data_IF_809762313497
#
_entry.id   IF_809762313497
#
_cell.length_a   1.000
_cell.length_b   1.000
_cell.length_c   1.000
_cell.angle_alpha   90.00
_cell.angle_beta   90.00
_cell.angle_gamma   90.00
#
_symmetry.space_group_name_H-M   'P 1'
#
loop_
_entity.id
_entity.type
_entity.pdbx_description
1 polymer ?
2 polymer ?
3 polymer ?
4 water ?
#
loop_
_entity_poly.entity_id
_entity_poly.type
_entity_poly.pdbx_seq_one_letter_code
_entity_poly.pdbx_strand_id
2 'polydeoxyribonucleotide' '(DG)(DC)(BRU)(DA)(DC)(DI)(DG)(DA)(BRU)(DC)(DG)' ?
3 'polydeoxyribonucleotide' '(DC)(DG)(DA)(DT)(DC)(DT)(DG)(DT)(DA)(DG)(DC)' ?
#
# COMPACT_ATOMS: atom_id res chain seq x y z
N UNK A 1 -14.61 -12.29 -61.55
CA UNK A 1 -15.92 -12.14 -60.85
C UNK A 1 -16.51 -10.77 -61.16
N UNK A 2 -17.83 -10.72 -61.23
CA UNK A 2 -18.52 -9.48 -61.54
C UNK A 2 -18.65 -8.56 -60.35
N UNK A 3 -18.88 -7.29 -60.63
CA UNK A 3 -19.07 -6.27 -59.61
C UNK A 3 -19.76 -5.07 -60.26
N UNK A 4 -20.21 -4.14 -59.43
CA UNK A 4 -20.90 -2.96 -59.95
C UNK A 4 -20.05 -1.69 -59.88
N UNK A 5 -19.77 -1.11 -61.05
CA UNK A 5 -18.98 0.12 -61.12
C UNK A 5 -19.93 1.27 -60.76
N UNK A 6 -19.90 1.68 -59.50
CA UNK A 6 -20.79 2.74 -59.04
C UNK A 6 -20.40 4.18 -59.40
N UNK A 7 -19.13 4.40 -59.71
CA UNK A 7 -18.66 5.73 -60.04
C UNK A 7 -17.24 5.70 -60.60
N UNK A 8 -16.73 6.88 -60.95
CA UNK A 8 -15.37 7.01 -61.52
C UNK A 8 -14.35 7.04 -60.40
N UNK A 9 -13.17 6.50 -60.66
CA UNK A 9 -12.11 6.47 -59.66
C UNK A 9 -11.19 7.68 -59.75
N UNK A 10 -10.93 8.13 -60.97
CA UNK A 10 -10.06 9.29 -61.20
C UNK A 10 -10.74 10.59 -60.79
N UNK A 11 -10.73 10.87 -59.49
CA UNK A 11 -11.35 12.06 -58.92
C UNK A 11 -10.42 12.81 -57.97
N UNK A 12 -10.56 14.14 -57.88
CA UNK A 12 -9.72 14.90 -56.98
C UNK A 12 -10.22 14.64 -55.55
N UNK A 13 -9.31 14.66 -54.55
CA UNK A 13 -9.68 14.41 -53.16
C UNK A 13 -11.04 14.92 -52.70
N UNK A 14 -11.37 16.16 -53.04
CA UNK A 14 -12.64 16.74 -52.62
C UNK A 14 -13.89 16.08 -53.18
N UNK A 15 -13.83 15.64 -54.43
CA UNK A 15 -14.98 15.00 -55.05
C UNK A 15 -15.10 13.56 -54.58
N UNK A 16 -13.97 12.98 -54.19
CA UNK A 16 -13.95 11.61 -53.71
C UNK A 16 -14.63 11.52 -52.33
N UNK A 17 -14.45 12.57 -51.52
CA UNK A 17 -15.06 12.61 -50.19
C UNK A 17 -16.57 12.75 -50.33
N UNK A 18 -17.01 13.44 -51.37
CA UNK A 18 -18.44 13.61 -51.59
C UNK A 18 -19.02 12.26 -52.02
N UNK A 19 -18.28 11.54 -52.84
CA UNK A 19 -18.73 10.23 -53.31
C UNK A 19 -18.88 9.30 -52.12
N UNK A 20 -18.04 9.46 -51.11
CA UNK A 20 -18.13 8.63 -49.92
C UNK A 20 -19.39 8.98 -49.13
N UNK A 21 -19.61 10.28 -48.93
CA UNK A 21 -20.77 10.75 -48.17
C UNK A 21 -22.09 10.36 -48.81
N UNK A 22 -22.06 10.01 -50.09
CA UNK A 22 -23.27 9.60 -50.78
C UNK A 22 -23.37 8.09 -50.71
N UNK A 23 -22.25 7.40 -50.91
CA UNK A 23 -22.24 5.94 -50.86
C UNK A 23 -22.56 5.38 -49.48
N UNK A 24 -22.23 6.13 -48.43
CA UNK A 24 -22.51 5.67 -47.07
C UNK A 24 -24.00 5.38 -46.83
N UNK A 25 -24.85 5.99 -47.65
CA UNK A 25 -26.29 5.80 -47.52
C UNK A 25 -26.72 4.43 -48.04
N UNK A 26 -25.91 3.83 -48.89
CA UNK A 26 -26.24 2.53 -49.46
C UNK A 26 -25.81 1.37 -48.59
N UNK A 27 -25.03 1.66 -47.56
CA UNK A 27 -24.54 0.60 -46.68
C UNK A 27 -25.65 -0.08 -45.87
N UNK A 28 -25.60 -1.41 -45.83
CA UNK A 28 -26.55 -2.19 -45.07
C UNK A 28 -25.79 -2.95 -43.98
N UNK A 29 -26.05 -2.58 -42.73
CA UNK A 29 -25.39 -3.24 -41.60
C UNK A 29 -26.24 -4.41 -41.12
N UNK A 30 -26.37 -5.41 -41.97
CA UNK A 30 -27.15 -6.59 -41.63
C UNK A 30 -26.31 -7.69 -41.00
N UNK A 31 -26.95 -8.53 -40.18
CA UNK A 31 -26.26 -9.64 -39.52
C UNK A 31 -25.81 -10.68 -40.55
N UNK A 32 -24.76 -11.40 -40.21
CA UNK A 32 -24.30 -12.48 -41.09
C UNK A 32 -24.54 -13.72 -40.25
N UNK A 33 -25.70 -14.36 -40.46
CA UNK A 33 -26.04 -15.55 -39.70
C UNK A 33 -25.71 -16.85 -40.42
N UNK A 34 -24.79 -17.62 -39.85
CA UNK A 34 -24.42 -18.88 -40.47
C UNK A 34 -22.93 -19.07 -40.62
N UNK A 35 -22.54 -20.27 -41.05
CA UNK A 35 -21.15 -20.62 -41.26
C UNK A 35 -20.75 -20.42 -42.71
N UNK A 36 -19.81 -19.52 -42.97
CA UNK A 36 -19.40 -19.30 -44.36
C UNK A 36 -18.59 -20.50 -44.85
N UNK A 37 -18.49 -20.64 -46.16
CA UNK A 37 -17.73 -21.75 -46.71
C UNK A 37 -16.51 -21.20 -47.43
N UNK A 38 -16.71 -20.17 -48.25
CA UNK A 38 -15.62 -19.54 -49.00
C UNK A 38 -15.31 -18.15 -48.44
N UNK A 39 -14.13 -18.00 -47.85
CA UNK A 39 -13.70 -16.72 -47.26
C UNK A 39 -12.49 -16.14 -48.01
N UNK A 40 -12.60 -14.89 -48.44
CA UNK A 40 -11.53 -14.24 -49.18
C UNK A 40 -10.79 -13.16 -48.41
N UNK A 41 -9.49 -13.04 -48.69
CA UNK A 41 -8.65 -12.04 -48.04
C UNK A 41 -8.02 -11.26 -49.18
N UNK A 42 -7.77 -9.96 -48.95
CA UNK A 42 -7.19 -9.10 -49.96
C UNK A 42 -6.04 -8.28 -49.41
N UNK A 43 -4.95 -8.20 -50.16
CA UNK A 43 -3.79 -7.44 -49.71
C UNK A 43 -3.11 -6.77 -50.89
N UNK A 44 -2.36 -5.70 -50.62
CA UNK A 44 -1.63 -5.01 -51.68
C UNK A 44 -0.19 -4.75 -51.30
N UNK A 45 0.68 -4.76 -52.29
CA UNK A 45 2.10 -4.46 -52.06
C UNK A 45 2.44 -3.46 -53.16
N UNK A 46 3.57 -2.79 -53.04
CA UNK A 46 3.96 -1.82 -54.06
C UNK A 46 5.37 -2.03 -54.59
N UNK A 47 5.50 -2.74 -55.71
CA UNK A 47 6.79 -3.02 -56.35
C UNK A 47 7.54 -1.75 -56.76
N UNK A 48 6.79 -0.64 -56.90
CA UNK A 48 7.38 0.64 -57.27
C UNK A 48 6.49 1.76 -56.75
N UNK A 49 6.98 2.99 -56.70
CA UNK A 49 6.16 4.08 -56.20
C UNK A 49 4.82 4.19 -56.91
N UNK A 50 4.78 3.82 -58.19
CA UNK A 50 3.53 3.89 -58.92
C UNK A 50 3.08 2.55 -59.48
N UNK A 51 3.49 1.46 -58.83
CA UNK A 51 3.08 0.14 -59.27
C UNK A 51 2.67 -0.70 -58.09
N UNK A 52 1.39 -1.06 -58.03
CA UNK A 52 0.89 -1.88 -56.94
C UNK A 52 0.68 -3.31 -57.42
N UNK A 53 0.43 -4.20 -56.48
CA UNK A 53 0.19 -5.61 -56.78
C UNK A 53 -0.89 -6.06 -55.80
N UNK A 54 -2.08 -6.31 -56.32
CA UNK A 54 -3.20 -6.73 -55.48
C UNK A 54 -3.34 -8.24 -55.54
N UNK A 55 -3.52 -8.86 -54.38
CA UNK A 55 -3.68 -10.30 -54.30
C UNK A 55 -4.98 -10.61 -53.58
N UNK A 56 -5.71 -11.59 -54.10
CA UNK A 56 -6.95 -12.05 -53.48
C UNK A 56 -6.78 -13.55 -53.29
N UNK A 57 -7.09 -14.00 -52.09
CA UNK A 57 -6.97 -15.41 -51.75
C UNK A 57 -8.33 -15.88 -51.23
N UNK A 58 -8.77 -17.02 -51.72
CA UNK A 58 -10.04 -17.59 -51.28
C UNK A 58 -9.75 -18.85 -50.48
N UNK A 59 -10.24 -18.89 -49.24
CA UNK A 59 -10.01 -20.04 -48.38
C UNK A 59 -11.29 -20.77 -48.08
N UNK A 60 -11.16 -22.07 -47.82
CA UNK A 60 -12.32 -22.87 -47.47
C UNK A 60 -12.40 -22.85 -45.96
N UNK A 61 -13.59 -22.61 -45.44
CA UNK A 61 -13.78 -22.58 -44.00
C UNK A 61 -14.63 -23.78 -43.61
N UNK A 62 -14.35 -24.40 -42.45
CA UNK A 62 -13.30 -24.06 -41.48
C UNK A 62 -11.92 -24.71 -41.65
N UNK A 63 -11.71 -25.42 -42.76
CA UNK A 63 -10.41 -26.08 -42.98
C UNK A 63 -9.27 -25.11 -43.25
N UNK A 64 -9.59 -23.92 -43.72
CA UNK A 64 -8.59 -22.89 -44.02
C UNK A 64 -7.69 -23.28 -45.20
N UNK A 65 -8.13 -24.24 -46.01
CA UNK A 65 -7.34 -24.63 -47.17
C UNK A 65 -7.50 -23.60 -48.28
N UNK A 66 -6.43 -23.39 -49.04
CA UNK A 66 -6.42 -22.42 -50.12
C UNK A 66 -7.08 -22.99 -51.38
N UNK A 67 -8.19 -22.39 -51.79
CA UNK A 67 -8.93 -22.85 -52.95
C UNK A 67 -8.60 -22.11 -54.24
N UNK A 68 -8.17 -20.86 -54.13
CA UNK A 68 -7.87 -20.06 -55.32
C UNK A 68 -7.10 -18.79 -54.98
N UNK A 69 -6.22 -18.39 -55.91
CA UNK A 69 -5.41 -17.19 -55.74
C UNK A 69 -5.29 -16.51 -57.08
N UNK A 70 -5.50 -15.19 -57.10
CA UNK A 70 -5.39 -14.40 -58.32
C UNK A 70 -4.71 -13.09 -57.94
N UNK A 71 -4.17 -12.39 -58.93
CA UNK A 71 -3.49 -11.14 -58.65
C UNK A 71 -3.49 -10.22 -59.85
N UNK A 72 -3.10 -8.97 -59.61
CA UNK A 72 -3.06 -7.98 -60.68
C UNK A 72 -2.06 -6.89 -60.31
N UNK A 73 -1.14 -6.63 -61.22
CA UNK A 73 -0.13 -5.59 -61.04
C UNK A 73 -0.62 -4.46 -61.91
N UNK A 74 -0.55 -3.23 -61.41
CA UNK A 74 -1.01 -2.12 -62.21
C UNK A 74 -0.57 -0.76 -61.69
N UNK A 75 -0.70 0.24 -62.56
CA UNK A 75 -0.32 1.60 -62.20
C UNK A 75 -1.18 2.16 -61.08
N UNK A 76 -0.54 2.73 -60.06
CA UNK A 76 -1.25 3.33 -58.94
C UNK A 76 -0.84 4.78 -58.89
N UNK A 77 -1.77 5.68 -59.19
CA UNK A 77 -1.44 7.10 -59.20
C UNK A 77 -1.95 7.86 -57.98
N UNK A 78 -3.07 7.42 -57.42
CA UNK A 78 -3.65 8.11 -56.28
C UNK A 78 -2.79 7.98 -55.02
N UNK A 79 -2.44 9.12 -54.41
CA UNK A 79 -1.61 9.16 -53.20
C UNK A 79 -2.34 8.63 -51.98
N UNK A 80 -1.59 8.09 -51.03
CA UNK A 80 -2.20 7.62 -49.80
C UNK A 80 -2.62 8.81 -48.95
N UNK A 81 -3.90 8.86 -48.61
CA UNK A 81 -4.43 9.93 -47.78
C UNK A 81 -5.36 9.24 -46.79
N UNK A 82 -5.13 9.44 -45.48
CA UNK A 82 -6.01 8.79 -44.50
C UNK A 82 -7.47 9.09 -44.81
N UNK A 83 -8.29 8.04 -44.87
CA UNK A 83 -9.70 8.21 -45.14
C UNK A 83 -10.06 7.94 -46.60
N UNK A 84 -9.07 7.98 -47.48
CA UNK A 84 -9.30 7.75 -48.91
C UNK A 84 -8.54 6.55 -49.50
N UNK A 85 -8.30 5.54 -48.67
CA UNK A 85 -7.57 4.37 -49.11
C UNK A 85 -8.22 3.69 -50.33
N UNK A 86 -9.55 3.75 -50.42
CA UNK A 86 -10.23 3.13 -51.55
C UNK A 86 -9.83 3.75 -52.89
N UNK A 87 -9.56 5.05 -52.91
CA UNK A 87 -9.23 5.67 -54.18
C UNK A 87 -7.81 5.40 -54.63
N UNK A 88 -7.04 4.73 -53.78
CA UNK A 88 -5.65 4.40 -54.08
C UNK A 88 -5.55 2.93 -54.46
N UNK A 89 -6.13 2.06 -53.62
CA UNK A 89 -6.06 0.62 -53.83
C UNK A 89 -7.32 -0.04 -54.40
N UNK A 90 -8.44 0.67 -54.34
CA UNK A 90 -9.68 0.11 -54.83
C UNK A 90 -9.64 -0.38 -56.27
N UNK A 91 -9.25 0.50 -57.22
CA UNK A 91 -9.17 0.15 -58.63
C UNK A 91 -8.37 -1.11 -58.95
N UNK A 92 -7.17 -1.25 -58.40
CA UNK A 92 -6.35 -2.44 -58.68
C UNK A 92 -6.97 -3.71 -58.10
N UNK A 93 -7.56 -3.60 -56.91
CA UNK A 93 -8.23 -4.76 -56.30
C UNK A 93 -9.36 -5.27 -57.21
N UNK A 94 -10.18 -4.34 -57.71
CA UNK A 94 -11.28 -4.70 -58.59
C UNK A 94 -10.76 -5.38 -59.85
N UNK A 95 -9.56 -4.98 -60.28
CA UNK A 95 -8.93 -5.55 -61.45
C UNK A 95 -8.58 -7.01 -61.15
N UNK A 96 -8.17 -7.29 -59.92
CA UNK A 96 -7.86 -8.67 -59.55
C UNK A 96 -9.19 -9.41 -59.41
N UNK A 97 -10.17 -8.74 -58.81
CA UNK A 97 -11.50 -9.31 -58.60
C UNK A 97 -12.08 -9.85 -59.91
N UNK A 98 -11.89 -9.10 -61.00
CA UNK A 98 -12.38 -9.51 -62.31
C UNK A 98 -11.90 -10.92 -62.68
N UNK A 99 -10.71 -11.28 -62.20
CA UNK A 99 -10.12 -12.60 -62.49
C UNK A 99 -10.63 -13.73 -61.60
N UNK A 100 -11.10 -13.38 -60.41
CA UNK A 100 -11.58 -14.38 -59.46
C UNK A 100 -12.74 -15.21 -60.01
N UNK A 101 -12.64 -16.52 -59.81
CA UNK A 101 -13.63 -17.47 -60.30
C UNK A 101 -14.62 -17.88 -59.20
N UNK A 102 -14.11 -18.08 -57.99
CA UNK A 102 -14.94 -18.47 -56.85
C UNK A 102 -15.67 -17.26 -56.25
N UNK A 103 -16.96 -17.42 -55.97
CA UNK A 103 -17.73 -16.34 -55.37
C UNK A 103 -17.71 -16.46 -53.86
N UNK A 104 -16.88 -15.64 -53.19
CA UNK A 104 -16.77 -15.68 -51.72
C UNK A 104 -18.07 -15.36 -51.00
N UNK A 105 -18.23 -15.88 -49.78
CA UNK A 105 -19.41 -15.60 -48.98
C UNK A 105 -19.12 -14.33 -48.18
N UNK A 106 -17.84 -14.08 -47.96
CA UNK A 106 -17.40 -12.89 -47.24
C UNK A 106 -15.96 -12.56 -47.64
N UNK A 107 -15.66 -11.27 -47.71
CA UNK A 107 -14.32 -10.83 -48.09
C UNK A 107 -13.79 -9.92 -46.99
N UNK A 108 -12.57 -10.21 -46.56
CA UNK A 108 -11.92 -9.42 -45.51
C UNK A 108 -10.85 -8.53 -46.14
N UNK A 109 -10.85 -7.25 -45.78
CA UNK A 109 -9.86 -6.31 -46.32
C UNK A 109 -8.96 -5.74 -45.23
N UNK A 110 -7.80 -5.26 -45.64
CA UNK A 110 -6.88 -4.62 -44.70
C UNK A 110 -7.36 -3.18 -44.65
N UNK A 111 -7.63 -2.69 -43.46
CA UNK A 111 -8.09 -1.32 -43.33
C UNK A 111 -9.46 -1.29 -42.70
N UNK A 112 -10.00 -0.10 -42.50
CA UNK A 112 -11.31 0.04 -41.87
C UNK A 112 -12.48 -0.20 -42.80
N UNK A 113 -13.63 -0.35 -42.17
CA UNK A 113 -14.87 -0.52 -42.88
C UNK A 113 -15.69 0.64 -42.32
N UNK A 114 -16.56 0.31 -41.38
CA UNK A 114 -17.43 1.28 -40.73
C UNK A 114 -16.66 2.30 -39.88
N UNK A 115 -15.56 1.86 -39.24
CA UNK A 115 -14.75 2.74 -38.39
C UNK A 115 -13.94 3.69 -39.27
N UNK A 116 -14.65 4.62 -39.88
CA UNK A 116 -14.08 5.60 -40.81
C UNK A 116 -14.79 6.93 -40.54
N UNK A 117 -14.10 8.06 -40.77
CA UNK A 117 -14.61 9.43 -40.56
C UNK A 117 -15.98 9.69 -41.20
N UNK A 118 -16.19 9.15 -42.39
CA UNK A 118 -17.45 9.32 -43.10
C UNK A 118 -18.21 8.00 -43.19
N UNK A 119 -17.93 7.10 -42.26
CA UNK A 119 -18.60 5.79 -42.22
C UNK A 119 -18.49 4.97 -43.50
N UNK A 120 -17.35 5.06 -44.18
CA UNK A 120 -17.18 4.30 -45.41
C UNK A 120 -15.73 4.01 -45.77
N UNK A 121 -15.11 3.10 -45.01
CA UNK A 121 -13.73 2.73 -45.27
C UNK A 121 -13.66 1.77 -46.46
N UNK A 122 -12.45 1.52 -46.96
CA UNK A 122 -12.26 0.64 -48.10
C UNK A 122 -13.12 -0.62 -48.08
N UNK A 123 -13.18 -1.31 -46.94
CA UNK A 123 -14.01 -2.52 -46.82
C UNK A 123 -15.49 -2.26 -47.12
N UNK A 124 -16.02 -1.13 -46.66
CA UNK A 124 -17.43 -0.81 -46.88
C UNK A 124 -17.62 -0.47 -48.36
N UNK A 125 -16.74 0.39 -48.85
CA UNK A 125 -16.78 0.84 -50.22
C UNK A 125 -16.70 -0.33 -51.19
N UNK A 126 -15.72 -1.21 -51.01
CA UNK A 126 -15.60 -2.36 -51.91
C UNK A 126 -16.83 -3.27 -51.79
N UNK A 127 -17.42 -3.31 -50.59
CA UNK A 127 -18.61 -4.13 -50.38
C UNK A 127 -19.74 -3.68 -51.28
N UNK A 128 -19.91 -2.37 -51.44
CA UNK A 128 -20.97 -1.86 -52.30
C UNK A 128 -20.72 -2.26 -53.74
N UNK A 129 -19.46 -2.26 -54.16
CA UNK A 129 -19.12 -2.63 -55.53
C UNK A 129 -19.33 -4.12 -55.79
N UNK A 130 -18.85 -4.99 -54.91
CA UNK A 130 -18.99 -6.43 -55.13
C UNK A 130 -20.28 -7.05 -54.61
N UNK A 131 -21.04 -6.27 -53.83
CA UNK A 131 -22.32 -6.73 -53.29
C UNK A 131 -22.21 -8.09 -52.58
N UNK A 132 -21.24 -8.17 -51.67
CA UNK A 132 -21.01 -9.37 -50.89
C UNK A 132 -20.55 -8.91 -49.50
N UNK A 133 -20.93 -9.65 -48.45
CA UNK A 133 -20.53 -9.28 -47.09
C UNK A 133 -19.04 -8.98 -46.95
N UNK A 134 -18.70 -7.82 -46.38
CA UNK A 134 -17.31 -7.44 -46.20
C UNK A 134 -16.99 -7.01 -44.77
N UNK A 135 -15.72 -7.21 -44.40
CA UNK A 135 -15.18 -6.86 -43.09
C UNK A 135 -13.84 -6.14 -43.22
N UNK A 136 -13.66 -5.10 -42.43
CA UNK A 136 -12.39 -4.39 -42.48
C UNK A 136 -11.60 -4.72 -41.22
N UNK A 137 -10.40 -5.29 -41.39
CA UNK A 137 -9.54 -5.61 -40.25
C UNK A 137 -8.28 -4.74 -40.36
N UNK A 138 -8.14 -3.77 -39.45
CA UNK A 138 -6.99 -2.87 -39.47
C UNK A 138 -5.98 -3.14 -38.36
N UNK A 139 -4.70 -2.86 -38.63
CA UNK A 139 -3.64 -3.06 -37.65
C UNK A 139 -3.47 -1.80 -36.81
N UNK A 140 -4.22 -0.76 -37.15
CA UNK A 140 -4.17 0.49 -36.40
C UNK A 140 -5.48 1.25 -36.52
N UNK A 141 -5.68 2.19 -35.62
CA UNK A 141 -6.91 2.97 -35.55
C UNK A 141 -6.93 4.16 -36.48
N UNK A 142 -8.03 4.32 -37.19
CA UNK A 142 -8.17 5.44 -38.10
C UNK A 142 -9.19 6.43 -37.50
N UNK A 143 -10.27 5.89 -36.95
CA UNK A 143 -11.34 6.71 -36.39
C UNK A 143 -12.00 6.02 -35.20
N UNK A 144 -12.56 6.82 -34.30
CA UNK A 144 -13.23 6.27 -33.14
C UNK A 144 -12.39 6.23 -31.87
N UNK A 145 -13.07 6.06 -30.75
CA UNK A 145 -12.40 6.01 -29.46
C UNK A 145 -12.65 4.63 -28.87
N UNK A 146 -11.76 4.20 -27.98
CA UNK A 146 -11.90 2.88 -27.37
C UNK A 146 -11.04 2.75 -26.11
N UNK A 147 -11.34 1.73 -25.33
CA UNK A 147 -10.58 1.44 -24.13
C UNK A 147 -9.75 0.22 -24.48
N UNK A 148 -8.43 0.37 -24.39
CA UNK A 148 -7.52 -0.71 -24.72
C UNK A 148 -7.88 -1.99 -23.97
N UNK A 149 -8.18 -3.07 -24.71
CA UNK A 149 -8.53 -4.32 -24.04
C UNK A 149 -7.30 -4.85 -23.31
N UNK A 150 -7.50 -5.71 -22.32
CA UNK A 150 -6.37 -6.26 -21.57
C UNK A 150 -5.59 -7.23 -22.46
N UNK A 151 -4.42 -7.64 -22.00
CA UNK A 151 -3.54 -8.52 -22.76
C UNK A 151 -3.85 -10.03 -22.64
N UNK A 152 -5.13 -10.38 -22.81
CA UNK A 152 -5.56 -11.78 -22.75
C UNK A 152 -5.40 -12.39 -24.14
N UNK A 153 -6.23 -13.36 -24.49
CA UNK A 153 -6.11 -13.99 -25.80
C UNK A 153 -7.30 -13.68 -26.69
N UNK A 154 -8.40 -13.25 -26.08
CA UNK A 154 -9.60 -12.90 -26.83
C UNK A 154 -10.25 -11.70 -26.20
N UNK A 155 -9.53 -11.06 -25.29
CA UNK A 155 -10.02 -9.87 -24.62
C UNK A 155 -10.34 -8.86 -25.69
N UNK A 156 -11.44 -8.12 -25.53
CA UNK A 156 -11.82 -7.15 -26.53
C UNK A 156 -12.71 -6.06 -25.96
N UNK A 157 -12.88 -5.00 -26.74
CA UNK A 157 -13.72 -3.89 -26.34
C UNK A 157 -14.34 -3.30 -27.60
N UNK A 158 -15.36 -2.47 -27.42
CA UNK A 158 -16.00 -1.85 -28.57
C UNK A 158 -15.32 -0.55 -28.98
N UNK A 159 -15.35 -0.27 -30.28
CA UNK A 159 -14.77 0.95 -30.83
C UNK A 159 -15.98 1.85 -30.99
N UNK A 160 -15.91 3.09 -30.51
CA UNK A 160 -17.05 3.98 -30.60
C UNK A 160 -16.86 5.26 -31.37
N UNK A 161 -17.98 5.81 -31.84
CA UNK A 161 -18.01 7.09 -32.51
C UNK A 161 -18.97 7.80 -31.58
N UNK A 162 -18.44 8.32 -30.49
CA UNK A 162 -19.29 8.98 -29.54
C UNK A 162 -20.09 7.90 -28.84
N UNK A 163 -21.35 7.73 -29.24
CA UNK A 163 -22.23 6.74 -28.64
C UNK A 163 -22.39 5.49 -29.51
N UNK A 164 -22.28 5.68 -30.82
CA UNK A 164 -22.42 4.57 -31.77
C UNK A 164 -21.25 3.59 -31.79
N UNK A 165 -21.57 2.30 -31.78
CA UNK A 165 -20.57 1.26 -31.84
C UNK A 165 -20.28 1.03 -33.32
N UNK A 166 -19.04 1.29 -33.74
CA UNK A 166 -18.66 1.14 -35.14
C UNK A 166 -17.74 -0.05 -35.42
N UNK A 167 -17.38 -0.77 -34.37
CA UNK A 167 -16.53 -1.93 -34.55
C UNK A 167 -16.00 -2.36 -33.20
N UNK A 168 -14.94 -3.16 -33.21
CA UNK A 168 -14.36 -3.61 -31.97
C UNK A 168 -12.85 -3.74 -32.08
N UNK A 169 -12.19 -3.74 -30.94
CA UNK A 169 -10.75 -3.87 -30.87
C UNK A 169 -10.52 -5.22 -30.20
N UNK A 170 -9.80 -6.11 -30.90
CA UNK A 170 -9.58 -7.46 -30.40
C UNK A 170 -8.12 -7.86 -30.19
N UNK A 171 -7.83 -8.43 -29.02
CA UNK A 171 -6.46 -8.87 -28.73
C UNK A 171 -6.33 -10.31 -29.22
N UNK A 172 -6.20 -10.47 -30.53
CA UNK A 172 -6.09 -11.77 -31.15
C UNK A 172 -4.89 -12.57 -30.69
N UNK A 173 -3.87 -11.88 -30.18
CA UNK A 173 -2.66 -12.54 -29.69
C UNK A 173 -2.04 -11.83 -28.50
N UNK A 174 -1.58 -12.59 -27.52
CA UNK A 174 -0.94 -12.02 -26.33
C UNK A 174 0.46 -11.54 -26.70
N UNK A 175 0.77 -10.31 -26.30
CA UNK A 175 2.08 -9.77 -26.59
C UNK A 175 2.07 -8.97 -27.87
N UNK A 176 0.95 -9.00 -28.57
CA UNK A 176 0.78 -8.27 -29.81
C UNK A 176 -0.26 -7.17 -29.62
N UNK A 177 -0.17 -6.13 -30.44
CA UNK A 177 -1.14 -5.03 -30.36
C UNK A 177 -2.45 -5.59 -30.89
N UNK A 178 -3.59 -5.04 -30.44
CA UNK A 178 -4.85 -5.58 -30.95
C UNK A 178 -5.13 -5.14 -32.38
N UNK A 179 -6.10 -5.79 -33.02
CA UNK A 179 -6.48 -5.42 -34.38
C UNK A 179 -7.82 -4.69 -34.27
N UNK A 180 -8.14 -3.90 -35.28
CA UNK A 180 -9.39 -3.14 -35.29
C UNK A 180 -10.36 -3.69 -36.33
N UNK A 181 -11.48 -4.22 -35.84
CA UNK A 181 -12.48 -4.86 -36.68
C UNK A 181 -13.79 -4.08 -36.83
N UNK A 182 -14.15 -3.78 -38.06
CA UNK A 182 -15.40 -3.05 -38.32
C UNK A 182 -16.10 -3.68 -39.52
N UNK A 183 -17.45 -3.71 -39.49
CA UNK A 183 -18.21 -4.29 -40.59
C UNK A 183 -18.09 -3.42 -41.82
N UNK A 184 -18.19 -4.06 -42.99
CA UNK A 184 -18.12 -3.33 -44.25
C UNK A 184 -19.54 -3.15 -44.73
N UNK A 185 -19.93 -3.96 -45.71
CA UNK A 185 -21.28 -3.91 -46.26
C UNK A 185 -21.91 -5.29 -46.05
N UNK A 186 -23.22 -5.32 -45.79
CA UNK A 186 -23.95 -6.56 -45.54
C UNK A 186 -23.30 -7.28 -44.36
N UNK A 187 -23.01 -6.50 -43.32
CA UNK A 187 -22.36 -7.04 -42.13
C UNK A 187 -22.61 -6.08 -40.98
N UNK A 188 -22.48 -6.57 -39.76
CA UNK A 188 -22.66 -5.73 -38.59
C UNK A 188 -21.52 -5.95 -37.62
N UNK A 189 -21.43 -5.08 -36.62
CA UNK A 189 -20.37 -5.15 -35.63
C UNK A 189 -20.27 -6.52 -34.99
N UNK A 190 -21.40 -7.04 -34.52
CA UNK A 190 -21.45 -8.33 -33.87
C UNK A 190 -20.99 -9.48 -34.76
N UNK A 191 -21.47 -9.51 -36.00
CA UNK A 191 -21.09 -10.58 -36.91
C UNK A 191 -19.60 -10.51 -37.29
N UNK A 192 -19.11 -9.31 -37.53
CA UNK A 192 -17.71 -9.14 -37.91
C UNK A 192 -16.77 -9.67 -36.82
N UNK A 193 -17.08 -9.38 -35.56
CA UNK A 193 -16.28 -9.85 -34.44
C UNK A 193 -16.26 -11.38 -34.42
N UNK A 194 -17.45 -11.97 -34.49
CA UNK A 194 -17.60 -13.41 -34.48
C UNK A 194 -16.77 -14.07 -35.58
N UNK A 195 -16.96 -13.59 -36.81
CA UNK A 195 -16.24 -14.12 -37.96
C UNK A 195 -14.73 -13.93 -37.88
N UNK A 196 -14.28 -12.73 -37.54
CA UNK A 196 -12.85 -12.50 -37.47
C UNK A 196 -12.23 -13.35 -36.37
N UNK A 197 -12.94 -13.48 -35.25
CA UNK A 197 -12.44 -14.30 -34.17
C UNK A 197 -12.30 -15.73 -34.71
N UNK A 198 -13.26 -16.13 -35.53
CA UNK A 198 -13.24 -17.47 -36.12
C UNK A 198 -12.22 -17.64 -37.23
N UNK A 199 -11.75 -16.54 -37.80
CA UNK A 199 -10.78 -16.65 -38.88
C UNK A 199 -9.34 -16.55 -38.38
N UNK A 200 -9.17 -16.28 -37.10
CA UNK A 200 -7.84 -16.12 -36.53
C UNK A 200 -7.43 -17.26 -35.61
N UNK A 201 -6.39 -17.98 -36.02
CA UNK A 201 -5.87 -19.13 -35.29
C UNK A 201 -4.96 -18.74 -34.12
N UNK A 202 -4.86 -19.61 -33.11
CA UNK A 202 -4.03 -19.38 -31.93
C UNK A 202 -2.56 -19.21 -32.35
N UNK A 203 -1.93 -18.17 -31.80
CA UNK A 203 -0.54 -17.89 -32.12
C UNK A 203 -0.44 -16.83 -33.20
N UNK A 204 -1.59 -16.54 -33.82
CA UNK A 204 -1.67 -15.55 -34.89
C UNK A 204 -2.38 -14.28 -34.43
N UNK A 205 -2.00 -13.15 -35.01
CA UNK A 205 -2.61 -11.85 -34.68
C UNK A 205 -3.57 -11.45 -35.79
N UNK A 206 -3.21 -11.84 -37.01
CA UNK A 206 -3.98 -11.54 -38.21
C UNK A 206 -4.80 -12.74 -38.69
N UNK A 207 -6.05 -12.49 -39.12
CA UNK A 207 -6.92 -13.57 -39.62
C UNK A 207 -6.34 -14.22 -40.88
N UNK A 208 -6.46 -15.54 -40.98
CA UNK A 208 -5.92 -16.30 -42.12
C UNK A 208 -6.13 -15.70 -43.51
N UNK A 209 -7.35 -15.20 -43.80
CA UNK A 209 -7.61 -14.62 -45.12
C UNK A 209 -6.62 -13.56 -45.55
N UNK A 210 -6.51 -12.48 -44.77
CA UNK A 210 -5.59 -11.40 -45.11
C UNK A 210 -4.12 -11.72 -44.81
N UNK A 211 -3.90 -12.64 -43.87
CA UNK A 211 -2.54 -13.02 -43.51
C UNK A 211 -1.91 -13.76 -44.68
N UNK A 212 -2.64 -14.74 -45.21
CA UNK A 212 -2.14 -15.50 -46.36
C UNK A 212 -2.02 -14.60 -47.58
N UNK A 213 -2.99 -13.71 -47.76
CA UNK A 213 -2.96 -12.79 -48.90
C UNK A 213 -1.70 -11.94 -48.85
N UNK A 214 -1.41 -11.36 -47.68
CA UNK A 214 -0.22 -10.52 -47.54
C UNK A 214 1.05 -11.28 -47.89
N UNK A 215 1.11 -12.55 -47.51
CA UNK A 215 2.29 -13.34 -47.80
C UNK A 215 2.47 -13.46 -49.31
N UNK A 216 1.39 -13.80 -50.02
CA UNK A 216 1.46 -13.92 -51.47
C UNK A 216 1.81 -12.58 -52.12
N UNK A 217 1.33 -11.49 -51.53
CA UNK A 217 1.61 -10.18 -52.08
C UNK A 217 3.12 -9.93 -52.03
N UNK A 218 3.77 -10.42 -50.98
CA UNK A 218 5.21 -10.24 -50.82
C UNK A 218 5.99 -11.21 -51.72
N UNK A 219 5.56 -12.47 -51.74
CA UNK A 219 6.23 -13.46 -52.57
C UNK A 219 6.24 -13.06 -54.05
N UNK A 220 5.06 -12.72 -54.58
CA UNK A 220 4.94 -12.32 -55.97
C UNK A 220 5.74 -11.07 -56.28
N UNK A 221 5.95 -10.23 -55.26
CA UNK A 221 6.71 -9.00 -55.45
C UNK A 221 8.16 -9.33 -55.81
N UNK A 222 8.49 -10.62 -55.76
CA UNK A 222 9.82 -11.11 -56.11
C UNK A 222 9.66 -12.31 -57.05
N UNK A 223 9.32 -13.46 -56.49
CA UNK A 223 9.14 -14.65 -57.29
C UNK A 223 8.26 -15.70 -56.59
N UNK A 224 7.14 -15.97 -57.10
N UNK B 1 3.88 11.27 30.10
CA UNK B 1 5.32 10.99 29.87
C UNK B 1 5.51 9.57 29.37
N UNK B 2 6.49 9.35 28.50
CA UNK B 2 6.72 8.02 27.95
C UNK B 2 7.69 7.21 28.79
N UNK B 3 7.76 5.91 28.52
CA UNK B 3 8.66 5.02 29.26
C UNK B 3 8.85 3.77 28.43
N UNK B 4 9.76 2.90 28.86
CA UNK B 4 9.97 1.67 28.13
C UNK B 4 9.34 0.50 28.85
N UNK B 5 8.36 -0.13 28.18
CA UNK B 5 7.71 -1.31 28.73
C UNK B 5 8.70 -2.43 28.49
N UNK B 6 9.52 -2.73 29.51
CA UNK B 6 10.55 -3.75 29.39
C UNK B 6 10.10 -5.19 29.45
N UNK B 7 8.90 -5.44 29.94
CA UNK B 7 8.40 -6.81 30.04
C UNK B 7 6.95 -6.82 30.48
N UNK B 8 6.35 -8.01 30.47
CA UNK B 8 4.95 -8.19 30.86
C UNK B 8 4.80 -8.11 32.39
N UNK B 9 3.71 -7.51 32.85
CA UNK B 9 3.46 -7.37 34.28
C UNK B 9 2.74 -8.55 34.94
N UNK B 10 1.78 -9.14 34.24
CA UNK B 10 1.03 -10.26 34.80
C UNK B 10 1.84 -11.54 34.84
N UNK B 11 2.70 -11.67 35.86
CA UNK B 11 3.53 -12.85 36.02
C UNK B 11 3.41 -13.48 37.39
N UNK B 12 3.45 -14.81 37.47
CA UNK B 12 3.35 -15.42 38.79
C UNK B 12 4.65 -15.10 39.54
N UNK B 13 4.63 -15.14 40.88
CA UNK B 13 5.77 -14.85 41.76
C UNK B 13 7.14 -15.35 41.30
N UNK B 14 7.21 -16.63 40.98
CA UNK B 14 8.46 -17.26 40.56
C UNK B 14 8.98 -16.65 39.26
N UNK B 15 8.05 -16.25 38.40
CA UNK B 15 8.39 -15.65 37.13
C UNK B 15 8.87 -14.23 37.34
N UNK B 16 8.17 -13.53 38.23
CA UNK B 16 8.48 -12.15 38.57
C UNK B 16 9.89 -12.04 39.16
N UNK B 17 10.29 -13.09 39.87
CA UNK B 17 11.62 -13.11 40.48
C UNK B 17 12.70 -13.27 39.41
N UNK B 18 12.42 -14.07 38.39
CA UNK B 18 13.40 -14.26 37.31
C UNK B 18 13.58 -12.94 36.56
N UNK B 19 12.49 -12.19 36.42
CA UNK B 19 12.55 -10.92 35.73
C UNK B 19 13.39 -9.89 36.48
N UNK B 20 13.42 -10.01 37.80
CA UNK B 20 14.20 -9.11 38.63
C UNK B 20 15.69 -9.44 38.52
N UNK B 21 16.00 -10.73 38.48
CA UNK B 21 17.38 -11.19 38.38
C UNK B 21 18.03 -10.86 37.05
N UNK B 22 17.22 -10.47 36.07
CA UNK B 22 17.76 -10.10 34.76
C UNK B 22 17.85 -8.58 34.66
N UNK B 23 16.83 -7.89 35.15
CA UNK B 23 16.80 -6.44 35.11
C UNK B 23 17.89 -5.80 35.97
N UNK B 24 18.26 -6.47 37.06
CA UNK B 24 19.29 -5.96 37.96
C UNK B 24 20.61 -5.71 37.23
N UNK B 25 20.80 -6.42 36.12
CA UNK B 25 22.02 -6.29 35.31
C UNK B 25 21.99 -5.00 34.51
N UNK B 26 20.82 -4.41 34.38
CA UNK B 26 20.68 -3.17 33.62
C UNK B 26 20.91 -1.94 34.49
N UNK B 27 20.86 -2.12 35.81
CA UNK B 27 21.03 -0.99 36.71
C UNK B 27 22.38 -0.28 36.55
N UNK B 28 22.31 1.05 36.49
CA UNK B 28 23.50 1.88 36.39
C UNK B 28 23.58 2.75 37.65
N UNK B 29 24.53 2.43 38.52
CA UNK B 29 24.72 3.20 39.75
C UNK B 29 25.64 4.37 39.44
N UNK B 30 25.10 5.38 38.77
CA UNK B 30 25.91 6.53 38.39
C UNK B 30 25.65 7.74 39.27
N UNK B 31 26.66 8.59 39.45
CA UNK B 31 26.47 9.78 40.29
C UNK B 31 25.45 10.71 39.68
N UNK B 32 24.85 11.56 40.51
CA UNK B 32 23.92 12.54 40.02
C UNK B 32 24.70 13.84 40.13
N UNK B 33 25.02 14.45 39.00
CA UNK B 33 25.78 15.70 39.01
C UNK B 33 24.90 16.90 39.33
N UNK B 34 25.28 17.63 40.37
CA UNK B 34 24.54 18.81 40.76
C UNK B 34 23.19 18.55 41.40
N UNK B 35 22.34 19.57 41.34
CA UNK B 35 21.01 19.48 41.92
C UNK B 35 19.96 19.47 40.83
N UNK B 36 18.83 18.79 41.07
CA UNK B 36 17.77 18.72 40.08
C UNK B 36 16.87 19.92 40.24
N UNK B 37 16.12 20.26 39.20
CA UNK B 37 15.20 21.38 39.27
C UNK B 37 13.79 20.81 39.45
N UNK B 38 13.48 19.75 38.71
CA UNK B 38 12.17 19.10 38.80
C UNK B 38 12.32 17.80 39.58
N UNK B 39 11.61 17.72 40.71
CA UNK B 39 11.66 16.55 41.59
C UNK B 39 10.32 15.87 41.72
N UNK B 40 10.26 14.60 41.33
CA UNK B 40 9.02 13.84 41.40
C UNK B 40 8.90 12.92 42.62
N UNK B 41 7.68 12.87 43.17
CA UNK B 41 7.39 12.02 44.32
C UNK B 41 6.22 11.14 43.95
N UNK B 42 6.27 9.85 44.32
CA UNK B 42 5.21 8.90 43.99
C UNK B 42 4.64 8.18 45.22
N UNK B 43 3.32 8.00 45.23
CA UNK B 43 2.66 7.32 46.34
C UNK B 43 1.36 6.67 45.88
N UNK B 44 0.91 5.69 46.64
CA UNK B 44 -0.33 4.97 46.33
C UNK B 44 -1.22 4.80 47.57
N UNK B 45 -2.53 4.75 47.33
CA UNK B 45 -3.52 4.52 48.36
C UNK B 45 -4.42 3.46 47.76
N UNK B 46 -5.22 2.78 48.57
CA UNK B 46 -6.09 1.75 48.02
C UNK B 46 -7.55 1.99 48.41
N UNK B 47 -8.33 2.55 47.48
CA UNK B 47 -9.76 2.82 47.72
C UNK B 47 -10.48 1.52 48.06
N UNK B 48 -10.06 0.44 47.41
CA UNK B 48 -10.65 -0.85 47.64
C UNK B 48 -9.55 -1.89 47.70
N UNK B 49 -9.89 -3.11 48.11
CA UNK B 49 -8.89 -4.17 48.20
C UNK B 49 -8.25 -4.45 46.85
N UNK B 50 -8.99 -4.21 45.78
CA UNK B 50 -8.47 -4.47 44.45
C UNK B 50 -8.49 -3.24 43.56
N UNK B 51 -8.43 -2.08 44.17
CA UNK B 51 -8.42 -0.84 43.42
C UNK B 51 -7.39 0.10 44.02
N UNK B 52 -6.41 0.50 43.23
CA UNK B 52 -5.40 1.42 43.72
C UNK B 52 -5.56 2.83 43.20
N UNK B 53 -4.86 3.77 43.82
CA UNK B 53 -4.90 5.16 43.38
C UNK B 53 -3.46 5.67 43.47
N UNK B 54 -2.80 5.69 42.31
CA UNK B 54 -1.42 6.15 42.21
C UNK B 54 -1.37 7.65 41.96
N UNK B 55 -0.43 8.32 42.62
CA UNK B 55 -0.28 9.75 42.48
C UNK B 55 1.19 10.17 42.28
N UNK B 56 1.42 11.02 41.28
CA UNK B 56 2.74 11.54 41.01
C UNK B 56 2.71 13.06 41.20
N UNK B 57 3.56 13.55 42.10
CA UNK B 57 3.67 14.97 42.38
C UNK B 57 5.02 15.47 41.90
N UNK B 58 5.04 16.55 41.13
CA UNK B 58 6.31 17.10 40.66
C UNK B 58 6.55 18.43 41.37
N UNK B 59 7.73 18.58 41.97
CA UNK B 59 8.06 19.80 42.68
C UNK B 59 9.23 20.53 42.09
N UNK B 60 9.24 21.84 42.30
CA UNK B 60 10.33 22.66 41.82
C UNK B 60 11.32 22.74 42.97
N UNK B 61 12.61 22.54 42.68
CA UNK B 61 13.62 22.60 43.73
C UNK B 61 14.53 23.78 43.45
N UNK B 62 14.96 24.50 44.50
CA UNK B 62 14.66 24.29 45.92
C UNK B 62 13.43 24.99 46.50
N UNK B 63 12.57 25.53 45.65
CA UNK B 63 11.38 26.22 46.15
C UNK B 63 10.32 25.27 46.69
N UNK B 64 10.38 24.00 46.27
CA UNK B 64 9.41 22.99 46.69
C UNK B 64 7.99 23.34 46.27
N UNK B 65 7.86 24.06 45.15
CA UNK B 65 6.55 24.45 44.65
C UNK B 65 5.89 23.30 43.89
N UNK B 66 4.59 23.12 44.10
CA UNK B 66 3.84 22.07 43.42
C UNK B 66 3.68 22.49 41.96
N UNK B 67 4.46 21.90 41.07
CA UNK B 67 4.39 22.23 39.65
C UNK B 67 3.30 21.47 38.92
N UNK B 68 3.15 20.19 39.26
CA UNK B 68 2.15 19.36 38.60
C UNK B 68 1.70 18.22 39.51
N UNK B 69 0.53 17.68 39.23
CA UNK B 69 -0.02 16.57 40.01
C UNK B 69 -0.94 15.73 39.14
N UNK B 70 -0.59 14.46 38.95
CA UNK B 70 -1.44 13.58 38.16
C UNK B 70 -1.72 12.32 38.98
N UNK B 71 -2.82 11.65 38.66
CA UNK B 71 -3.19 10.44 39.36
C UNK B 71 -3.93 9.48 38.46
N UNK B 72 -4.06 8.24 38.91
CA UNK B 72 -4.75 7.22 38.14
C UNK B 72 -5.26 6.13 39.08
N UNK B 73 -6.54 5.78 38.93
CA UNK B 73 -7.13 4.73 39.73
C UNK B 73 -7.24 3.55 38.81
N UNK B 74 -7.07 2.35 39.34
CA UNK B 74 -7.15 1.17 38.50
C UNK B 74 -7.17 -0.09 39.32
N UNK B 75 -7.46 -1.21 38.66
CA UNK B 75 -7.50 -2.49 39.33
C UNK B 75 -6.11 -2.98 39.74
N UNK B 76 -6.02 -3.59 40.91
CA UNK B 76 -4.76 -4.14 41.39
C UNK B 76 -5.08 -5.53 41.92
N UNK B 77 -4.38 -6.54 41.40
CA UNK B 77 -4.63 -7.91 41.81
C UNK B 77 -3.42 -8.64 42.37
N UNK B 78 -2.22 -8.13 42.09
CA UNK B 78 -1.02 -8.78 42.61
C UNK B 78 -0.96 -8.48 44.11
N UNK B 79 -0.89 -9.53 44.95
CA UNK B 79 -0.85 -9.32 46.40
C UNK B 79 0.46 -8.69 46.83
N UNK B 80 0.47 -8.13 48.03
CA UNK B 80 1.69 -7.54 48.54
C UNK B 80 2.57 -8.68 49.03
N UNK B 81 3.76 -8.79 48.44
CA UNK B 81 4.75 -9.79 48.82
C UNK B 81 6.06 -9.03 48.97
N UNK B 82 6.70 -9.13 50.14
CA UNK B 82 7.97 -8.42 50.33
C UNK B 82 8.95 -8.78 49.22
N UNK B 83 9.55 -7.77 48.58
CA UNK B 83 10.51 -8.04 47.52
C UNK B 83 9.89 -8.12 46.14
N UNK B 84 8.57 -8.00 46.08
CA UNK B 84 7.88 -8.01 44.80
C UNK B 84 6.89 -6.85 44.68
N UNK B 85 7.11 -5.80 45.46
CA UNK B 85 6.24 -4.62 45.46
C UNK B 85 6.02 -4.00 44.07
N UNK B 86 7.04 -4.09 43.21
CA UNK B 86 6.92 -3.52 41.87
C UNK B 86 5.80 -4.18 41.06
N UNK B 87 5.57 -5.47 41.28
CA UNK B 87 4.52 -6.17 40.53
C UNK B 87 3.12 -5.90 41.02
N UNK B 88 3.01 -5.19 42.15
CA UNK B 88 1.70 -4.84 42.70
C UNK B 88 1.38 -3.38 42.42
N UNK B 89 2.37 -2.51 42.57
CA UNK B 89 2.13 -1.08 42.38
C UNK B 89 2.75 -0.47 41.12
N UNK B 90 3.72 -1.16 40.52
CA UNK B 90 4.36 -0.61 39.34
C UNK B 90 3.41 -0.23 38.21
N UNK B 91 2.62 -1.20 37.71
CA UNK B 91 1.66 -0.98 36.62
C UNK B 91 0.80 0.28 36.75
N UNK B 92 0.15 0.45 37.89
CA UNK B 92 -0.70 1.63 38.07
C UNK B 92 0.13 2.93 38.09
N UNK B 93 1.29 2.90 38.73
CA UNK B 93 2.16 4.08 38.75
C UNK B 93 2.43 4.51 37.31
N UNK B 94 2.78 3.54 36.48
CA UNK B 94 3.09 3.81 35.08
C UNK B 94 1.92 4.47 34.34
N UNK B 95 0.70 4.05 34.67
CA UNK B 95 -0.49 4.63 34.03
C UNK B 95 -0.56 6.11 34.38
N UNK B 96 -0.21 6.44 35.61
CA UNK B 96 -0.21 7.82 36.05
C UNK B 96 0.92 8.54 35.32
N UNK B 97 2.04 7.85 35.14
CA UNK B 97 3.19 8.43 34.47
C UNK B 97 2.83 8.85 33.04
N UNK B 98 2.03 8.04 32.37
CA UNK B 98 1.61 8.33 31.00
C UNK B 98 0.94 9.69 30.92
N UNK B 99 0.25 10.08 31.99
CA UNK B 99 -0.46 11.36 32.06
C UNK B 99 0.46 12.51 32.43
N UNK B 100 1.64 12.21 32.92
CA UNK B 100 2.59 13.25 33.33
C UNK B 100 3.08 14.09 32.17
N UNK B 101 3.09 15.41 32.39
CA UNK B 101 3.53 16.37 31.37
C UNK B 101 4.98 16.78 31.59
N UNK B 102 5.29 17.27 32.79
CA UNK B 102 6.62 17.70 33.14
C UNK B 102 7.58 16.52 33.27
N UNK B 103 8.79 16.67 32.72
CA UNK B 103 9.79 15.61 32.81
C UNK B 103 10.64 15.83 34.06
N UNK B 104 10.60 14.90 35.02
CA UNK B 104 11.38 15.04 36.26
C UNK B 104 12.88 14.81 36.04
N UNK B 105 13.71 15.41 36.89
CA UNK B 105 15.15 15.22 36.81
C UNK B 105 15.46 13.97 37.63
N UNK B 106 14.61 13.71 38.61
CA UNK B 106 14.75 12.55 39.50
C UNK B 106 13.39 12.25 40.10
N UNK B 107 13.11 10.98 40.35
CA UNK B 107 11.84 10.56 40.92
C UNK B 107 12.12 9.76 42.19
N UNK B 108 11.37 10.05 43.25
CA UNK B 108 11.52 9.38 44.53
C UNK B 108 10.31 8.46 44.80
N UNK B 109 10.58 7.22 45.16
CA UNK B 109 9.51 6.28 45.46
C UNK B 109 9.51 5.83 46.91
N UNK B 110 8.33 5.49 47.44
CA UNK B 110 8.25 4.98 48.79
C UNK B 110 8.73 3.55 48.60
N UNK B 111 9.66 3.10 49.43
CA UNK B 111 10.16 1.74 49.30
C UNK B 111 11.62 1.75 48.96
N UNK B 112 12.17 0.56 48.70
CA UNK B 112 13.60 0.44 48.41
C UNK B 112 13.94 0.49 46.92
N UNK B 113 15.22 0.73 46.68
CA UNK B 113 15.79 0.74 45.37
C UNK B 113 16.79 -0.41 45.47
N UNK B 114 18.07 -0.08 45.60
CA UNK B 114 19.17 -1.05 45.72
C UNK B 114 19.06 -1.97 46.94
N UNK B 115 18.62 -1.42 48.08
CA UNK B 115 18.49 -2.18 49.32
C UNK B 115 17.39 -3.24 49.17
N UNK B 116 17.69 -4.26 48.37
CA UNK B 116 16.72 -5.30 48.05
C UNK B 116 17.43 -6.66 47.94
N UNK B 117 16.73 -7.76 48.23
CA UNK B 117 17.34 -9.09 48.15
C UNK B 117 17.98 -9.37 46.79
N UNK B 118 17.40 -8.83 45.73
CA UNK B 118 17.94 -9.05 44.40
C UNK B 118 18.37 -7.75 43.72
N UNK B 119 18.63 -6.73 44.54
CA UNK B 119 19.09 -5.43 44.07
C UNK B 119 18.17 -4.75 43.07
N UNK B 120 16.87 -4.99 43.19
CA UNK B 120 15.96 -4.35 42.26
C UNK B 120 14.64 -4.05 42.95
N UNK B 121 14.70 -3.15 43.92
CA UNK B 121 13.50 -2.75 44.63
C UNK B 121 12.69 -1.90 43.67
N UNK B 122 11.44 -1.61 44.01
CA UNK B 122 10.59 -0.82 43.12
C UNK B 122 11.19 0.45 42.52
N UNK B 123 11.96 1.20 43.29
CA UNK B 123 12.56 2.42 42.76
C UNK B 123 13.51 2.12 41.58
N UNK B 124 14.30 1.07 41.74
CA UNK B 124 15.24 0.65 40.71
C UNK B 124 14.50 0.09 39.50
N UNK B 125 13.52 -0.76 39.77
CA UNK B 125 12.75 -1.38 38.71
C UNK B 125 12.10 -0.29 37.88
N UNK B 126 11.44 0.65 38.54
CA UNK B 126 10.78 1.74 37.81
C UNK B 126 11.78 2.64 37.08
N UNK B 127 12.96 2.81 37.68
CA UNK B 127 13.97 3.64 37.05
C UNK B 127 14.32 3.13 35.67
N UNK B 128 14.30 1.81 35.52
CA UNK B 128 14.62 1.17 34.24
C UNK B 128 13.56 1.42 33.19
N UNK B 129 12.31 1.55 33.62
CA UNK B 129 11.21 1.79 32.70
C UNK B 129 11.17 3.25 32.25
N UNK B 130 11.31 4.17 33.20
CA UNK B 130 11.24 5.60 32.88
C UNK B 130 12.54 6.27 32.45
N UNK B 131 13.65 5.54 32.56
CA UNK B 131 14.98 6.02 32.21
C UNK B 131 15.31 7.42 32.77
N UNK B 132 15.05 7.57 34.07
CA UNK B 132 15.30 8.81 34.78
C UNK B 132 15.84 8.43 36.15
N UNK B 133 16.78 9.24 36.71
CA UNK B 133 17.35 8.93 38.02
C UNK B 133 16.26 8.72 39.06
N UNK B 134 16.40 7.64 39.84
CA UNK B 134 15.41 7.34 40.86
C UNK B 134 16.04 7.05 42.20
N UNK B 135 15.22 7.17 43.24
CA UNK B 135 15.65 6.95 44.62
C UNK B 135 14.48 6.33 45.40
N UNK B 136 14.81 5.36 46.24
CA UNK B 136 13.79 4.73 47.04
C UNK B 136 13.98 5.14 48.50
N UNK B 137 12.94 5.70 49.12
CA UNK B 137 12.99 6.10 50.52
C UNK B 137 11.98 5.24 51.28
N UNK B 138 12.45 4.49 52.26
CA UNK B 138 11.56 3.63 53.01
C UNK B 138 11.50 3.96 54.50
N UNK B 139 10.32 3.75 55.10
CA UNK B 139 10.13 4.01 56.51
C UNK B 139 10.62 2.81 57.33
N UNK B 140 10.95 1.72 56.64
CA UNK B 140 11.41 0.51 57.33
C UNK B 140 12.39 -0.29 56.48
N UNK B 141 13.13 -1.18 57.12
CA UNK B 141 14.14 -2.00 56.43
C UNK B 141 13.58 -3.25 55.79
N UNK B 142 14.03 -3.55 54.57
CA UNK B 142 13.58 -4.76 53.88
C UNK B 142 14.72 -5.77 53.83
N UNK B 143 15.91 -5.29 53.49
CA UNK B 143 17.10 -6.13 53.35
C UNK B 143 18.34 -5.35 53.76
N UNK B 144 19.30 -6.03 54.39
CA UNK B 144 20.52 -5.35 54.77
C UNK B 144 20.78 -5.25 56.26
N UNK B 145 22.01 -4.88 56.59
CA UNK B 145 22.41 -4.75 57.99
C UNK B 145 22.96 -3.34 58.20
N UNK B 146 22.79 -2.80 59.40
CA UNK B 146 23.27 -1.47 59.68
C UNK B 146 23.36 -1.23 61.18
N UNK B 147 24.15 -0.23 61.56
CA UNK B 147 24.28 0.15 62.96
C UNK B 147 23.36 1.34 63.07
N UNK B 148 22.43 1.29 64.01
CA UNK B 148 21.48 2.38 64.20
C UNK B 148 22.20 3.72 64.37
N UNK B 149 21.84 4.72 63.56
CA UNK B 149 22.49 6.02 63.69
C UNK B 149 22.09 6.73 64.98
N UNK B 150 22.93 7.63 65.46
CA UNK B 150 22.62 8.37 66.68
C UNK B 150 21.30 9.09 66.51
N UNK B 151 20.60 9.27 67.62
CA UNK B 151 19.31 9.94 67.58
C UNK B 151 19.55 11.45 67.54
N UNK B 152 20.30 11.88 66.53
CA UNK B 152 20.63 13.28 66.30
C UNK B 152 20.24 13.61 64.85
N UNK B 153 19.58 14.75 64.65
CA UNK B 153 19.14 15.12 63.32
C UNK B 153 20.24 15.03 62.27
N UNK B 154 19.89 14.38 61.17
CA UNK B 154 20.77 14.15 60.02
C UNK B 154 21.89 13.16 60.29
N UNK B 155 21.87 12.53 61.46
CA UNK B 155 22.86 11.50 61.80
C UNK B 155 22.55 10.33 60.85
N UNK B 156 23.56 9.57 60.43
CA UNK B 156 23.29 8.47 59.52
C UNK B 156 24.38 7.40 59.52
N UNK B 157 24.07 6.28 58.87
CA UNK B 157 25.01 5.16 58.76
C UNK B 157 24.75 4.38 57.48
N UNK B 158 25.71 3.57 57.07
CA UNK B 158 25.56 2.81 55.85
C UNK B 158 24.74 1.54 56.03
N UNK B 159 24.06 1.14 54.97
CA UNK B 159 23.25 -0.09 54.97
C UNK B 159 24.12 -1.04 54.16
N UNK B 160 24.38 -2.23 54.70
CA UNK B 160 25.22 -3.20 54.02
C UNK B 160 24.58 -4.52 53.67
N UNK B 161 25.18 -5.17 52.69
CA UNK B 161 24.82 -6.51 52.25
C UNK B 161 26.20 -7.14 52.32
N UNK B 162 26.62 -7.52 53.52
CA UNK B 162 27.93 -8.10 53.69
C UNK B 162 28.93 -6.96 53.79
N UNK B 163 29.67 -6.73 52.71
CA UNK B 163 30.65 -5.66 52.69
C UNK B 163 30.26 -4.63 51.63
N UNK B 164 29.24 -4.98 50.85
CA UNK B 164 28.73 -4.10 49.79
C UNK B 164 27.81 -3.04 50.40
N UNK B 165 28.03 -1.77 50.08
CA UNK B 165 27.17 -0.70 50.61
C UNK B 165 25.96 -0.58 49.69
N UNK B 166 24.79 -0.88 50.22
CA UNK B 166 23.58 -0.84 49.40
C UNK B 166 22.66 0.35 49.63
N UNK B 167 23.03 1.22 50.56
CA UNK B 167 22.23 2.40 50.84
C UNK B 167 22.61 3.01 52.18
N UNK B 168 21.73 3.84 52.75
CA UNK B 168 22.02 4.44 54.04
C UNK B 168 20.78 4.53 54.89
N UNK B 169 21.00 4.78 56.18
CA UNK B 169 19.93 4.89 57.15
C UNK B 169 20.10 6.27 57.78
N UNK B 170 19.14 7.15 57.54
CA UNK B 170 19.23 8.51 58.02
C UNK B 170 18.23 8.87 59.09
N UNK B 171 18.70 9.57 60.11
CA UNK B 171 17.87 10.05 61.21
C UNK B 171 17.41 11.45 60.81
N UNK B 172 16.46 11.52 59.89
CA UNK B 172 15.94 12.79 59.40
C UNK B 172 15.18 13.57 60.46
N UNK B 173 14.71 12.90 61.50
CA UNK B 173 14.01 13.60 62.57
C UNK B 173 14.29 13.04 63.96
N UNK B 174 14.63 13.95 64.88
CA UNK B 174 14.94 13.62 66.27
C UNK B 174 13.75 12.94 66.93
N UNK B 175 14.00 11.84 67.63
CA UNK B 175 12.93 11.14 68.31
C UNK B 175 12.19 10.13 67.45
N UNK B 176 12.27 10.29 66.13
CA UNK B 176 11.59 9.37 65.22
C UNK B 176 12.52 8.31 64.68
N UNK B 177 11.94 7.22 64.18
CA UNK B 177 12.76 6.16 63.59
C UNK B 177 13.40 6.73 62.32
N UNK B 178 14.54 6.19 61.91
CA UNK B 178 15.19 6.70 60.70
C UNK B 178 14.48 6.25 59.44
N UNK B 179 14.98 6.69 58.28
CA UNK B 179 14.39 6.28 57.02
C UNK B 179 15.50 5.51 56.31
N UNK B 180 15.13 4.72 55.32
CA UNK B 180 16.10 3.95 54.58
C UNK B 180 16.13 4.48 53.15
N UNK B 181 17.34 4.80 52.70
CA UNK B 181 17.54 5.37 51.39
C UNK B 181 18.51 4.58 50.53
N UNK B 182 18.06 4.25 49.34
CA UNK B 182 18.91 3.51 48.42
C UNK B 182 18.66 4.05 47.02
N UNK B 183 19.70 4.04 46.18
CA UNK B 183 19.55 4.55 44.81
C UNK B 183 18.79 3.53 43.96
N UNK B 184 18.06 4.00 42.96
CA UNK B 184 17.33 3.09 42.09
C UNK B 184 18.18 2.84 40.87
N UNK B 185 17.92 3.61 39.81
CA UNK B 185 18.67 3.51 38.56
C UNK B 185 19.26 4.88 38.27
N UNK B 186 20.42 4.92 37.65
CA UNK B 186 21.08 6.16 37.30
C UNK B 186 21.26 6.98 38.57
N UNK B 187 21.69 6.30 39.64
CA UNK B 187 21.88 6.95 40.92
C UNK B 187 22.83 6.11 41.75
N UNK B 188 23.56 6.74 42.66
CA UNK B 188 24.45 6.00 43.53
C UNK B 188 24.11 6.35 44.97
N UNK B 189 24.73 5.66 45.91
CA UNK B 189 24.46 5.89 47.33
C UNK B 189 24.75 7.31 47.79
N UNK B 190 25.96 7.79 47.48
CA UNK B 190 26.36 9.15 47.88
C UNK B 190 25.37 10.20 47.40
N UNK B 191 25.01 10.14 46.12
CA UNK B 191 24.07 11.10 45.54
C UNK B 191 22.67 10.99 46.12
N UNK B 192 22.16 9.76 46.28
CA UNK B 192 20.82 9.61 46.81
C UNK B 192 20.77 10.14 48.25
N UNK B 193 21.81 9.87 49.03
CA UNK B 193 21.87 10.35 50.40
C UNK B 193 21.83 11.88 50.41
N UNK B 194 22.69 12.49 49.60
CA UNK B 194 22.80 13.93 49.48
C UNK B 194 21.48 14.60 49.09
N UNK B 195 20.82 14.04 48.07
CA UNK B 195 19.55 14.56 47.57
C UNK B 195 18.41 14.42 48.56
N UNK B 196 18.30 13.25 49.19
CA UNK B 196 17.21 13.01 50.15
C UNK B 196 17.31 13.94 51.37
N UNK B 197 18.52 14.25 51.81
CA UNK B 197 18.69 15.18 52.93
C UNK B 197 18.19 16.54 52.44
N UNK B 198 18.65 16.94 51.26
CA UNK B 198 18.26 18.21 50.66
C UNK B 198 16.75 18.29 50.45
N UNK B 199 16.11 17.14 50.25
CA UNK B 199 14.66 17.10 50.03
C UNK B 199 13.84 17.06 51.31
N UNK B 200 14.50 16.85 52.44
CA UNK B 200 13.78 16.75 53.72
C UNK B 200 13.92 17.99 54.61
N UNK B 201 12.78 18.59 54.95
CA UNK B 201 12.75 19.78 55.79
C UNK B 201 12.91 19.48 57.28
N UNK B 202 13.39 20.47 58.05
CA UNK B 202 13.57 20.31 59.49
C UNK B 202 12.24 20.06 60.21
N UNK B 203 12.26 19.15 61.18
CA UNK B 203 11.06 18.82 61.92
C UNK B 203 10.26 17.74 61.20
N UNK B 204 10.75 17.35 60.03
CA UNK B 204 10.10 16.34 59.21
C UNK B 204 10.92 15.06 59.03
N UNK B 205 10.24 13.93 59.09
CA UNK B 205 10.89 12.64 58.91
C UNK B 205 10.95 12.24 57.44
N UNK B 206 9.86 12.50 56.71
CA UNK B 206 9.80 12.13 55.30
C UNK B 206 10.01 13.27 54.31
N UNK B 207 10.86 13.05 53.29
CA UNK B 207 11.15 14.06 52.27
C UNK B 207 9.89 14.53 51.55
N UNK B 208 9.86 15.82 51.20
CA UNK B 208 8.71 16.43 50.53
C UNK B 208 8.10 15.68 49.35
N UNK B 209 8.92 15.26 48.38
CA UNK B 209 8.35 14.55 47.23
C UNK B 209 7.28 13.53 47.59
N UNK B 210 7.64 12.50 48.36
CA UNK B 210 6.66 11.49 48.71
C UNK B 210 5.73 11.90 49.84
N UNK B 211 6.12 12.88 50.64
CA UNK B 211 5.26 13.31 51.73
C UNK B 211 4.02 13.97 51.15
N UNK B 212 4.23 14.79 50.12
CA UNK B 212 3.13 15.48 49.44
C UNK B 212 2.32 14.53 48.58
N UNK B 213 3.00 13.64 47.85
CA UNK B 213 2.32 12.67 47.02
C UNK B 213 1.34 11.84 47.86
N UNK B 214 1.79 11.39 49.03
CA UNK B 214 0.95 10.58 49.91
C UNK B 214 -0.31 11.33 50.33
N UNK B 215 -0.16 12.60 50.68
CA UNK B 215 -1.28 13.43 51.08
C UNK B 215 -2.34 13.42 49.97
N UNK B 216 -1.95 13.83 48.77
CA UNK B 216 -2.86 13.84 47.62
C UNK B 216 -3.48 12.46 47.41
N UNK B 217 -2.77 11.42 47.86
CA UNK B 217 -3.25 10.07 47.70
C UNK B 217 -4.42 9.78 48.66
N UNK B 218 -4.35 10.34 49.86
CA UNK B 218 -5.42 10.15 50.84
C UNK B 218 -6.56 11.12 50.54
N UNK B 219 -6.19 12.32 50.12
CA UNK B 219 -7.15 13.37 49.77
C UNK B 219 -8.08 12.94 48.64
N UNK B 220 -7.52 12.39 47.57
CA UNK B 220 -8.31 11.93 46.43
C UNK B 220 -9.16 10.73 46.83
N UNK B 221 -8.57 9.82 47.59
CA UNK B 221 -9.28 8.61 48.04
C UNK B 221 -10.57 8.96 48.77
N UNK B 222 -10.57 10.09 49.45
CA UNK B 222 -11.75 10.55 50.19
C UNK B 222 -12.54 11.51 49.31
N UNK B 223 -11.94 12.66 49.01
CA UNK B 223 -12.60 13.65 48.17
C UNK B 223 -12.20 15.08 48.50
N UNK B 224 -11.39 15.29 49.43
#
# INVERSE_FOLDING_TARGET
>A
MDYRQLHRWDLPPEEAIKVQNELRKKIKLTPYEGEPEYVAGVALSFPGKEEGLAVIVVLEYPSFKILEVVSERGEITFPYIPGLLAFREGPLFLKAWEKLRTKPDVVVFDGQGLAHPRKLGIASHMGLFIEIPTIGVAKSRLYGTFKMPEDKRCSWSYLYDGEEIIGCVIRTKEGSAPIFVSPGHLMDVESSKRLIKAFTLPGRRIPEPTRLAHIYTQRLKKGLF
>B
MDYRQLHRWDLPPEEAIKVQNELRKKIKLTPYEGEPEYVAGVALSFPGKEEGLAVIVVLEYPSFKILEVVSERGEITFPYIPGLLAFREGPLFLKAWEKLRTKPDVVVFDGQGLAHPRKLGIASHMGLFIEIPTIGVAKSRLYGTFKMPEDKRCSWSYLYDGEEIIGCVIRTKEGSAPIFVSPGHLMDVESSKRLIKAFTLPGRRIPEPTRLAHIYTQRLKKGLF
#
